data_IF_889818021050
#
_entry.id   IF_889818021050
#
_cell.length_a   1.000
_cell.length_b   1.000
_cell.length_c   1.000
_cell.angle_alpha   90.00
_cell.angle_beta   90.00
_cell.angle_gamma   90.00
#
_symmetry.space_group_name_H-M   'P 1'
#
loop_
_entity.id
_entity.type
_entity.pdbx_description
1 polymer ?
#
# COMPACT_ATOMS: atom_id res chain seq x y z
N UNK A 1 22.01 -33.13 -48.61
CA UNK A 1 21.68 -32.97 -47.41
C UNK A 1 21.96 -31.34 -46.80
N UNK A 2 20.60 -30.81 -46.42
CA UNK A 2 20.82 -29.29 -46.19
C UNK A 2 20.35 -28.79 -44.79
N UNK A 3 21.77 -28.52 -44.64
CA UNK A 3 21.80 -28.33 -42.67
C UNK A 3 20.89 -26.90 -42.53
N UNK A 4 19.75 -27.02 -41.57
CA UNK A 4 19.05 -25.46 -41.38
C UNK A 4 19.69 -25.47 -40.21
N UNK A 5 20.52 -24.41 -40.47
CA UNK A 5 21.21 -23.94 -38.68
C UNK A 5 20.23 -22.61 -38.04
N UNK A 6 19.03 -23.53 -37.34
CA UNK A 6 18.37 -22.40 -36.22
C UNK A 6 19.25 -21.79 -35.31
N UNK A 7 19.49 -20.33 -35.68
CA UNK A 7 19.60 -19.23 -34.95
C UNK A 7 18.66 -18.51 -33.74
N UNK A 8 18.78 -19.36 -32.45
CA UNK A 8 18.13 -18.87 -31.47
C UNK A 8 17.97 -17.54 -30.81
N UNK A 9 17.54 -16.78 -31.42
CA UNK A 9 17.31 -15.32 -30.88
C UNK A 9 16.86 -15.50 -29.66
N UNK A 10 18.10 -15.15 -28.52
CA UNK A 10 17.44 -14.98 -26.90
C UNK A 10 17.38 -13.70 -26.61
N UNK A 11 15.90 -13.22 -26.81
CA UNK A 11 15.78 -11.89 -26.55
C UNK A 11 15.63 -11.95 -24.60
N UNK A 12 16.71 -11.75 -24.65
CA UNK A 12 16.87 -11.50 -22.78
C UNK A 12 15.88 -10.14 -22.64
N UNK A 13 14.52 -9.90 -22.32
CA UNK A 13 13.81 -9.11 -21.84
C UNK A 13 14.60 -8.71 -20.71
N UNK A 14 15.26 -7.78 -20.41
CA UNK A 14 15.68 -7.14 -18.72
C UNK A 14 14.73 -6.44 -18.83
N UNK A 15 13.45 -7.17 -18.04
CA UNK A 15 12.36 -6.78 -16.98
C UNK A 15 13.68 -5.69 -16.14
N UNK A 16 13.80 -4.32 -16.82
CA UNK A 16 14.37 -3.35 -15.90
C UNK A 16 13.08 -2.73 -14.78
N UNK A 17 12.90 -4.10 -13.84
CA UNK A 17 12.45 -3.66 -12.28
C UNK A 17 12.78 -2.15 -11.94
N UNK A 18 12.14 -1.38 -12.50
CA UNK A 18 12.49 0.03 -11.86
C UNK A 18 12.17 -0.11 -10.06
N UNK A 19 13.44 -0.32 -9.44
CA UNK A 19 13.73 -0.02 -7.93
C UNK A 19 12.99 1.06 -7.46
N UNK A 20 11.85 0.55 -7.26
CA UNK A 20 10.41 1.57 -6.27
C UNK A 20 11.40 2.34 -5.59
N UNK A 21 11.18 3.68 -5.82
CA UNK A 21 11.39 4.99 -4.60
C UNK A 21 10.24 4.77 -3.43
N UNK A 22 11.01 5.09 -2.47
CA UNK A 22 10.64 4.93 -1.23
C UNK A 22 10.31 5.93 -0.17
N UNK A 23 9.43 6.16 0.57
CA UNK A 23 9.47 6.70 1.55
C UNK A 23 9.04 6.61 3.26
N UNK A 24 9.61 6.39 4.29
CA UNK A 24 9.42 5.63 5.32
C UNK A 24 10.23 6.58 6.46
N UNK A 25 10.02 6.47 7.75
CA UNK A 25 10.46 6.71 9.13
C UNK A 25 12.12 6.17 9.07
N UNK A 26 13.16 6.76 8.89
CA UNK A 26 14.01 6.36 8.86
C UNK A 26 15.12 6.22 10.19
N UNK A 27 15.79 5.27 11.31
CA UNK A 27 16.48 5.01 12.10
C UNK A 27 17.65 6.38 12.42
N UNK A 28 18.00 5.99 10.84
CA UNK A 28 19.20 7.49 10.54
C UNK A 28 19.00 8.34 10.91
N UNK A 29 17.73 9.22 10.58
CA UNK A 29 17.06 10.10 10.87
C UNK A 29 16.18 10.36 11.75
N UNK A 30 16.58 9.84 13.74
CA UNK A 30 15.82 9.92 14.65
C UNK A 30 14.38 9.63 14.53
N UNK A 31 13.92 8.68 13.31
CA UNK A 31 12.22 8.43 13.03
C UNK A 31 12.04 9.42 12.38
N UNK A 32 12.37 10.58 11.74
CA UNK A 32 11.73 11.29 10.81
C UNK A 32 11.80 10.49 9.40
N UNK A 33 10.84 11.50 8.51
CA UNK A 33 10.60 10.46 7.55
C UNK A 33 11.07 11.10 6.29
N UNK A 34 12.03 10.21 5.76
CA UNK A 34 13.11 10.65 4.86
C UNK A 34 12.89 9.60 3.36
N UNK A 35 13.53 9.72 2.58
CA UNK A 35 13.42 9.49 0.91
C UNK A 35 14.57 8.46 0.47
N UNK A 36 14.20 7.45 -0.25
CA UNK A 36 14.82 6.35 -0.56
C UNK A 36 14.58 5.83 -1.71
N UNK A 37 15.90 5.12 -2.44
CA UNK A 37 15.36 4.20 -3.58
C UNK A 37 15.74 2.71 -3.45
N UNK A 38 15.19 2.05 -4.47
CA UNK A 38 15.83 0.37 -4.00
C UNK A 38 14.99 -0.08 -3.35
N UNK A 39 13.71 0.11 -2.43
CA UNK A 39 13.48 -0.17 -1.37
C UNK A 39 13.26 -1.60 -1.19
N UNK A 40 12.51 -2.16 -2.11
CA UNK A 40 12.29 -3.55 -2.04
C UNK A 40 11.46 -3.88 -3.47
N UNK A 41 10.53 -5.42 -3.28
CA UNK A 41 9.52 -5.83 -4.39
C UNK A 41 8.48 -5.50 -4.15
N UNK A 42 7.43 -5.29 -4.20
CA UNK A 42 6.05 -5.72 -4.37
C UNK A 42 5.41 -7.02 -4.89
N UNK A 43 5.35 -8.11 -4.23
CA UNK A 43 4.26 -9.04 -4.52
C UNK A 43 3.01 -9.45 -4.09
N UNK A 44 1.69 -9.33 -5.50
CA UNK A 44 0.27 -8.79 -4.76
C UNK A 44 0.04 -7.96 -3.97
N UNK A 45 0.09 -8.14 -2.93
CA UNK A 45 -0.57 -6.80 -1.91
C UNK A 45 0.47 -6.63 -1.08
N UNK A 46 1.79 -7.81 -1.19
CA UNK A 46 2.73 -7.28 0.11
C UNK A 46 3.92 -6.52 -0.24
N UNK A 47 4.33 -5.70 0.14
CA UNK A 47 5.80 -5.17 0.53
C UNK A 47 7.17 -6.20 1.13
N UNK A 48 8.37 -6.46 0.59
CA UNK A 48 9.26 -7.07 1.22
C UNK A 48 10.26 -5.86 0.52
N UNK A 49 10.87 -5.31 1.81
CA UNK A 49 11.64 -4.66 2.07
C UNK A 49 13.28 -5.55 1.75
N UNK A 50 14.20 -4.40 0.80
CA UNK A 50 15.51 -5.30 1.30
C UNK A 50 16.35 -5.06 2.16
N UNK A 51 17.47 -5.53 2.69
CA UNK A 51 18.05 -5.90 3.78
C UNK A 51 18.24 -4.64 4.80
N UNK A 52 18.90 -3.48 3.67
CA UNK A 52 19.34 -2.20 4.08
C UNK A 52 18.24 -1.38 4.69
N UNK A 53 17.05 -1.38 4.01
CA UNK A 53 16.04 -0.90 4.40
C UNK A 53 15.02 -1.40 5.54
N UNK A 54 15.08 -2.64 5.35
CA UNK A 54 14.56 -3.17 6.74
C UNK A 54 15.14 -3.00 7.84
N UNK A 55 16.48 -3.13 7.82
CA UNK A 55 17.57 -2.26 8.79
C UNK A 55 17.34 -0.81 9.33
N UNK A 56 16.88 -0.22 8.48
CA UNK A 56 17.10 1.18 8.69
C UNK A 56 15.60 1.84 9.17
N UNK A 57 14.13 1.16 8.76
CA UNK A 57 13.07 1.25 9.13
C UNK A 57 12.71 1.61 10.73
N UNK A 58 12.46 2.71 11.23
CA UNK A 58 12.02 2.89 12.42
C UNK A 58 10.45 2.69 12.13
N UNK A 59 10.31 1.61 13.42
CA UNK A 59 8.67 1.21 14.07
C UNK A 59 8.50 2.39 14.94
N UNK A 60 7.00 2.51 15.24
CA UNK A 60 6.28 3.05 16.47
C UNK A 60 6.65 2.39 17.45
N UNK A 61 6.05 2.71 18.49
CA UNK A 61 5.74 2.04 20.07
C UNK A 61 5.31 0.99 19.83
N UNK A 62 4.26 0.57 18.51
CA UNK A 62 3.50 -0.72 18.82
C UNK A 62 4.51 -1.99 17.71
N UNK A 63 5.42 -1.18 17.08
CA UNK A 63 6.20 -2.13 16.10
C UNK A 63 5.71 -1.88 14.59
N UNK A 64 5.05 -0.96 14.43
CA UNK A 64 4.66 -0.82 13.12
C UNK A 64 5.43 0.56 12.11
N UNK A 65 5.85 0.47 11.05
CA UNK A 65 5.83 1.67 10.19
C UNK A 65 4.58 1.78 8.77
N UNK A 66 4.96 2.94 8.79
CA UNK A 66 3.96 3.14 7.23
C UNK A 66 5.56 3.37 6.07
N UNK A 67 5.22 2.68 4.78
CA UNK A 67 5.87 3.13 4.08
C UNK A 67 5.35 3.06 2.89
N UNK A 68 5.63 4.33 2.45
CA UNK A 68 5.17 4.93 1.19
C UNK A 68 6.24 4.49 -0.05
N UNK A 69 5.44 3.55 -1.19
CA UNK A 69 6.20 3.66 -2.65
C UNK A 69 5.60 5.10 -3.37
N UNK A 70 6.42 5.07 -4.57
CA UNK A 70 5.93 5.61 -6.04
C UNK A 70 4.43 5.39 -6.39
N UNK A 71 3.84 6.47 -7.10
CA UNK A 71 2.57 6.46 -7.01
C UNK A 71 1.69 6.53 -6.35
N UNK A 72 2.23 6.62 -5.43
CA UNK A 72 1.39 6.77 -3.82
C UNK A 72 0.76 5.59 -3.23
N UNK A 73 1.32 4.72 -3.47
CA UNK A 73 1.20 3.13 -2.98
C UNK A 73 1.73 2.92 -1.27
N UNK A 74 0.85 2.91 -0.48
CA UNK A 74 0.99 2.65 0.87
C UNK A 74 0.86 1.11 1.40
N UNK A 75 2.09 1.39 2.42
CA UNK A 75 2.00 -0.25 3.19
C UNK A 75 2.07 -0.19 4.71
N UNK A 76 1.37 -0.84 5.61
CA UNK A 76 1.65 -0.63 6.84
C UNK A 76 3.25 -2.05 6.79
N UNK A 77 3.81 -1.80 7.46
CA UNK A 77 5.07 -2.78 8.13
C UNK A 77 5.09 -3.45 9.48
N UNK A 78 5.25 -4.27 9.71
CA UNK A 78 5.38 -4.85 11.17
C UNK A 78 7.03 -5.38 11.59
N UNK A 79 7.16 -4.86 13.21
CA UNK A 79 8.57 -5.12 12.84
C UNK A 79 9.03 -6.68 12.45
N UNK A 80 7.84 -8.56 12.33
CA UNK A 80 7.89 -9.58 12.29
C UNK A 80 8.26 -9.51 10.46
N UNK A 81 8.22 -8.50 10.10
CA UNK A 81 8.43 -8.45 8.68
C UNK A 81 6.77 -8.50 7.60
N UNK A 82 5.88 -8.85 8.50
CA UNK A 82 4.36 -8.91 8.12
C UNK A 82 3.98 -7.51 7.26
N UNK A 83 3.70 -7.30 6.04
CA UNK A 83 3.35 -5.96 5.16
C UNK A 83 2.18 -6.31 5.20
N UNK A 84 1.01 -5.16 4.83
CA UNK A 84 -0.06 -5.05 4.30
C UNK A 84 -0.05 -3.74 3.54
N UNK A 85 -0.67 -3.64 2.18
CA UNK A 85 -0.99 -2.91 1.23
C UNK A 85 -2.51 -2.14 2.06
N UNK A 86 -2.28 -0.68 2.12
CA UNK A 86 -3.43 0.26 2.36
C UNK A 86 -4.28 1.34 1.80
N UNK A 87 -4.91 1.99 1.97
CA UNK A 87 -5.43 3.36 1.29
C UNK A 87 -4.59 4.09 1.56
N UNK A 88 -3.78 4.81 0.57
CA UNK A 88 -3.11 6.27 0.70
C UNK A 88 -3.96 7.43 0.95
N UNK A 89 -4.36 7.93 2.23
CA UNK A 89 -4.90 8.73 2.90
C UNK A 89 -3.96 9.55 3.55
N UNK A 90 -4.61 11.24 3.47
CA UNK A 90 -3.88 12.57 3.69
C UNK A 90 -2.17 12.86 3.29
N UNK A 91 -1.52 11.76 3.60
CA UNK A 91 -0.46 11.97 3.40
C UNK A 91 0.79 10.50 3.52
N UNK A 92 0.08 9.15 3.50
CA UNK A 92 0.37 7.88 3.84
C UNK A 92 -0.77 6.77 4.06
N UNK A 93 -0.22 6.34 4.75
CA UNK A 93 -0.90 4.91 5.33
C UNK A 93 -2.12 5.51 6.13
N UNK A 94 -3.18 4.98 5.57
CA UNK A 94 -4.55 5.00 6.67
C UNK A 94 -5.39 4.76 7.84
N UNK A 95 -5.14 6.11 8.74
CA UNK A 95 -5.34 6.08 9.97
C UNK A 95 -6.11 4.67 10.57
N UNK A 96 -5.70 3.76 11.74
CA UNK A 96 -6.36 3.39 12.66
C UNK A 96 -7.33 4.29 13.47
N UNK A 97 -9.02 3.58 13.42
CA UNK A 97 -9.34 4.44 13.77
C UNK A 97 -10.85 3.74 14.65
N UNK A 98 -10.52 3.38 16.09
CA UNK A 98 -10.97 2.01 16.97
C UNK A 98 -10.42 0.86 16.95
N UNK A 99 -9.27 1.21 16.22
CA UNK A 99 -8.39 -0.40 15.63
C UNK A 99 -8.48 -0.86 14.56
N UNK A 100 -9.42 -0.32 13.74
CA UNK A 100 -9.13 -0.67 12.07
C UNK A 100 -8.95 0.19 10.98
N UNK A 101 -8.28 0.07 10.56
CA UNK A 101 -7.16 0.70 9.14
C UNK A 101 -8.30 0.01 7.82
N UNK A 102 -8.24 0.75 6.84
CA UNK A 102 -8.79 0.67 5.73
C UNK A 102 -7.38 0.14 4.98
N UNK A 103 -7.44 -1.36 4.12
CA UNK A 103 -6.89 -2.26 3.83
C UNK A 103 -7.07 -2.19 2.18
N UNK A 104 -6.17 -3.12 0.89
CA UNK A 104 -6.58 -3.17 -0.08
C UNK A 104 -5.90 -4.78 -0.31
N UNK A 105 -6.90 -5.58 -0.50
CA UNK A 105 -6.50 -7.34 -0.74
C UNK A 105 -7.14 -7.14 -3.03
N UNK A 106 -6.14 -7.57 -3.27
CA UNK A 106 -6.62 -7.65 -4.80
C UNK A 106 -7.12 -6.32 -5.01
N UNK A 107 -7.64 -5.02 -4.78
CA UNK A 107 -7.44 -4.12 -5.32
C UNK A 107 -9.17 -3.88 -4.75
N UNK A 108 -9.14 -4.88 -3.83
CA UNK A 108 -11.09 -4.53 -3.03
C UNK A 108 -10.49 -4.04 -1.38
N UNK A 109 -11.66 -3.02 -0.96
CA UNK A 109 -11.03 -2.24 0.37
C UNK A 109 -11.82 -3.39 1.28
N UNK A 110 -10.87 -3.18 2.53
CA UNK A 110 -11.07 -4.56 3.27
C UNK A 110 -11.09 -3.50 4.80
N UNK A 111 -11.27 -3.74 6.06
CA UNK A 111 -10.97 -3.51 7.15
C UNK A 111 -9.59 -4.08 7.77
N UNK A 112 -8.51 -3.71 8.25
CA UNK A 112 -7.41 -4.67 8.81
C UNK A 112 -7.28 -4.02 10.15
N UNK A 113 -6.98 -4.93 11.21
CA UNK A 113 -6.18 -4.76 12.34
C UNK A 113 -5.14 -4.38 12.69
N UNK A 114 -4.59 -4.03 13.88
CA UNK A 114 -3.08 -3.40 14.14
C UNK A 114 -1.95 -4.98 13.91
N UNK A 115 -2.35 -6.18 13.81
CA UNK A 115 -1.96 -7.29 13.58
C UNK A 115 -1.86 -7.06 11.95
N UNK A 116 -2.09 -6.44 10.95
CA UNK A 116 -2.35 -6.36 9.70
C UNK A 116 -3.52 -7.82 8.71
N UNK A 117 -4.25 -7.69 9.83
CA UNK A 117 -4.73 -8.97 9.99
C UNK A 117 -6.64 -8.41 9.35
N UNK A 118 -7.12 -8.96 7.80
CA UNK A 118 -8.58 -8.76 7.62
C UNK A 118 -9.47 -8.85 8.58
N UNK A 119 -10.33 -8.46 8.85
CA UNK A 119 -11.18 -8.29 10.04
C UNK A 119 -12.33 -8.23 9.42
N UNK A 120 -12.72 -7.79 8.17
CA UNK A 120 -14.04 -7.45 7.49
C UNK A 120 -13.60 -7.33 6.34
N UNK A 121 -13.97 -8.21 4.90
CA UNK A 121 -14.24 -7.56 3.85
C UNK A 121 -15.87 -7.76 3.05
N UNK A 122 -16.22 -6.40 3.13
CA UNK A 122 -17.53 -6.39 2.97
C UNK A 122 -18.37 -6.27 1.67
N UNK A 123 -17.28 -6.22 0.91
CA UNK A 123 -17.20 -6.27 -0.44
C UNK A 123 -18.52 -5.08 -1.19
N UNK A 124 -17.67 -3.97 -0.41
CA UNK A 124 -18.58 -2.44 -1.07
C UNK A 124 -17.43 -1.73 -2.14
N UNK A 125 -17.94 -0.93 -2.87
CA UNK A 125 -16.82 -0.52 -3.53
C UNK A 125 -16.20 0.85 -2.96
N UNK A 126 -16.79 1.46 -2.39
CA UNK A 126 -16.64 2.69 -1.71
C UNK A 126 -16.52 2.37 0.13
N UNK A 127 -15.16 2.01 0.87
CA UNK A 127 -15.48 2.50 2.26
C UNK A 127 -14.48 3.37 3.04
N UNK A 128 -15.38 4.20 3.77
CA UNK A 128 -14.85 5.25 4.69
C UNK A 128 -14.47 5.25 5.94
N UNK A 129 -13.21 5.55 6.75
CA UNK A 129 -13.15 5.30 7.28
C UNK A 129 -14.13 4.75 8.67
N UNK A 130 -13.67 3.87 9.45
CA UNK A 130 -14.78 3.05 10.58
C UNK A 130 -14.46 4.34 11.54
N UNK A 131 -15.82 5.08 12.09
CA UNK A 131 -15.80 5.65 13.27
C UNK A 131 -16.86 5.86 13.93
N UNK A 132 -16.79 6.17 15.21
CA UNK A 132 -18.00 6.01 16.06
C UNK A 132 -18.95 5.20 15.80
N UNK A 133 -17.81 3.75 16.00
CA UNK A 133 -18.67 2.39 15.99
C UNK A 133 -19.48 2.04 14.59
N UNK A 134 -19.35 2.77 13.63
CA UNK A 134 -19.58 2.29 12.59
C UNK A 134 -18.92 2.93 10.77
N UNK A 135 -18.86 2.38 9.44
CA UNK A 135 -18.41 3.02 8.40
C UNK A 135 -19.32 3.42 7.52
N UNK A 136 -19.52 4.01 6.83
CA UNK A 136 -19.79 5.15 5.47
C UNK A 136 -19.14 3.81 4.18
N UNK A 137 -20.43 3.27 3.89
CA UNK A 137 -20.27 2.58 2.32
C UNK A 137 -21.05 2.76 1.40
N UNK A 138 -20.50 2.78 0.12
CA UNK A 138 -21.44 2.54 -1.62
C UNK A 138 -21.14 1.35 -1.33
N UNK A 139 -22.63 0.53 -1.93
CA UNK A 139 -22.42 -0.32 -3.00
C UNK A 139 -22.86 0.26 -4.52
N UNK A 140 -21.95 -0.08 -4.88
CA UNK A 140 -21.96 1.22 -6.66
C UNK A 140 -21.05 2.44 -6.90
N UNK A 141 -20.77 2.71 -7.84
CA UNK A 141 -19.95 3.78 -8.11
C UNK A 141 -20.00 4.82 -6.70
N UNK A 142 -18.68 5.81 -6.70
CA UNK A 142 -18.66 6.82 -5.78
C UNK A 142 -18.22 7.72 -6.80
N UNK A 143 -17.97 9.25 -6.74
CA UNK A 143 -17.12 10.44 -7.28
C UNK A 143 -16.15 10.79 -6.31
N UNK A 144 -14.89 11.32 -6.51
CA UNK A 144 -14.43 12.19 -6.21
C UNK A 144 -14.61 13.47 -6.15
N UNK A 145 -14.79 13.92 -5.29
CA UNK A 145 -15.06 15.47 -6.05
C UNK A 145 -14.21 16.25 -5.36
N UNK A 146 -13.13 17.00 -5.58
CA UNK A 146 -11.72 18.50 -5.16
C UNK A 146 -12.20 19.51 -4.79
N UNK A 147 -12.71 19.61 -3.25
CA UNK A 147 -12.68 20.75 -2.69
C UNK A 147 -11.55 21.52 -2.21
N UNK A 148 -10.79 22.17 -3.03
CA UNK A 148 -9.51 22.69 -2.75
C UNK A 148 -8.51 22.00 -2.69
N UNK A 149 -8.09 21.85 -1.50
CA UNK A 149 -6.72 20.69 -1.22
C UNK A 149 -7.04 19.67 -0.91
N UNK A 150 -8.32 19.49 -0.61
CA UNK A 150 -9.45 18.34 -0.16
C UNK A 150 -10.30 17.53 -1.06
N UNK A 151 -10.31 15.82 -1.19
CA UNK A 151 -10.92 15.18 -1.87
C UNK A 151 -12.33 14.64 -1.24
N UNK A 152 -13.33 15.15 -1.43
CA UNK A 152 -14.38 13.87 -0.92
C UNK A 152 -15.18 13.37 -1.85
N UNK A 153 -15.14 12.13 -1.00
CA UNK A 153 -15.41 10.67 -1.84
C UNK A 153 -17.40 10.37 -1.31
N UNK A 154 -18.14 10.45 -2.14
CA UNK A 154 -19.35 10.21 -2.05
C UNK A 154 -20.12 9.57 -2.75
N UNK A 155 -21.16 8.58 -2.35
CA UNK A 155 -22.10 7.50 -2.80
C UNK A 155 -22.63 8.54 -4.51
N UNK A 156 -22.48 7.80 -5.50
CA UNK A 156 -23.81 7.88 -6.10
C UNK A 156 -24.68 6.94 -6.08
N UNK A 157 -25.73 7.72 -5.68
CA UNK A 157 -27.28 6.94 -5.62
C UNK A 157 -27.74 7.22 -7.12
N UNK A 158 -28.02 5.88 -7.11
CA UNK A 158 -28.89 5.02 -8.24
C UNK A 158 -29.55 6.50 -8.42
N UNK A 159 -30.01 7.07 -10.23
CA UNK A 159 -31.22 7.93 -10.49
C UNK A 159 -32.89 7.18 -10.08
#
# INVERSE_FOLDING_TARGET
MKSIILLALSLCSSLVWASESCVYPSKQDDGSVAYFEDCGVVEGDRLTLNSEHAENLAFDGNGMACVILAASEAFYLLQDRRSQRVLFFDNGCDYFREGLARGLVKDRMVFIDARLETVLKPGFDLLLPYDYGHAVVCNGPFVEERQGEHTLLRCVTAP
#
